data_IF_426212273623
#
_entry.id   IF_426212273623
#
_cell.length_a   1.000
_cell.length_b   1.000
_cell.length_c   1.000
_cell.angle_alpha   90.00
_cell.angle_beta   90.00
_cell.angle_gamma   90.00
#
_symmetry.space_group_name_H-M   'P 1'
#
loop_
_entity.id
_entity.type
_entity.pdbx_description
1 polymer ?
#
# COMPACT_ATOMS: atom_id res chain seq x y z
N UNK A 1 -17.19 8.02 0.60
CA UNK A 1 -15.93 8.89 -0.13
C UNK A 1 -14.88 9.24 0.54
N UNK A 2 -15.44 9.43 2.06
CA UNK A 2 -14.11 9.78 2.78
C UNK A 2 -12.88 8.72 2.75
N UNK A 3 -13.04 7.22 2.72
CA UNK A 3 -11.75 6.26 2.91
C UNK A 3 -10.97 7.00 1.67
N UNK A 4 -11.04 7.14 0.50
CA UNK A 4 -10.30 7.09 -0.06
C UNK A 4 -9.43 8.51 0.35
N UNK A 5 -9.65 9.39 0.79
CA UNK A 5 -9.11 10.95 1.33
C UNK A 5 -8.04 10.29 2.48
N UNK A 6 -8.32 8.87 3.32
CA UNK A 6 -7.33 8.39 3.94
C UNK A 6 -6.69 7.44 3.82
N UNK A 7 -6.11 7.05 2.34
CA UNK A 7 -5.40 6.33 1.72
C UNK A 7 -4.04 6.59 1.11
N UNK A 8 -3.22 6.04 1.29
CA UNK A 8 -1.89 6.62 1.02
C UNK A 8 -1.69 6.63 -0.53
N UNK A 9 -0.62 7.51 -1.34
CA UNK A 9 -0.63 8.31 -2.36
C UNK A 9 -0.54 6.60 -3.26
N UNK A 10 0.05 5.93 -2.78
CA UNK A 10 0.85 4.55 -3.62
C UNK A 10 -0.55 3.73 -3.59
N UNK A 11 -1.15 3.73 -2.40
CA UNK A 11 -2.65 2.55 -2.78
C UNK A 11 -3.72 2.94 -3.33
N UNK A 12 -3.89 3.93 -3.33
CA UNK A 12 -4.38 5.13 -4.22
C UNK A 12 -4.08 4.43 -5.63
N UNK A 13 -2.90 4.51 -6.16
CA UNK A 13 -2.14 4.01 -7.20
C UNK A 13 -2.49 2.78 -7.87
N UNK A 14 -2.13 1.96 -6.85
CA UNK A 14 -2.79 0.25 -6.90
C UNK A 14 -4.23 0.31 -7.42
N UNK A 15 -4.83 0.15 -6.51
CA UNK A 15 -6.49 0.84 -6.52
C UNK A 15 -6.55 1.29 -8.07
N UNK A 16 -6.26 2.21 -8.48
CA UNK A 16 -6.47 2.85 -9.74
C UNK A 16 -6.60 2.14 -11.06
N UNK A 17 -4.84 1.73 -10.54
CA UNK A 17 -4.37 0.38 -11.82
C UNK A 17 -5.44 -1.29 -11.97
N UNK A 18 -5.79 -1.34 -10.23
CA UNK A 18 -6.57 -2.36 -10.38
C UNK A 18 -7.79 -2.40 -11.25
N UNK A 19 -8.22 -1.07 -10.94
CA UNK A 19 -9.48 -0.61 -11.93
C UNK A 19 -9.71 -0.61 -13.34
N UNK A 20 -8.67 -0.94 -13.76
CA UNK A 20 -8.05 -0.59 -15.60
C UNK A 20 -7.67 0.75 -15.58
N UNK A 21 -7.66 1.87 -14.94
CA UNK A 21 -7.34 3.22 -15.14
C UNK A 21 -6.02 3.53 -15.00
N UNK A 22 -5.95 4.58 -16.03
CA UNK A 22 -4.42 4.65 -16.52
C UNK A 22 -3.93 5.82 -15.80
N UNK A 23 -2.77 5.60 -14.67
CA UNK A 23 -2.29 6.43 -14.40
C UNK A 23 -0.85 6.74 -14.43
N UNK A 24 -0.21 8.00 -14.48
CA UNK A 24 0.93 8.76 -14.86
C UNK A 24 1.39 8.62 -13.66
N UNK A 25 2.00 9.97 -13.46
CA UNK A 25 2.93 10.04 -12.36
C UNK A 25 1.75 11.17 -11.62
N UNK A 26 0.78 10.76 -11.47
CA UNK A 26 -0.50 11.42 -10.93
C UNK A 26 -0.50 11.87 -9.69
N UNK A 27 -0.91 13.23 -8.77
CA UNK A 27 -0.77 13.52 -7.52
C UNK A 27 -2.03 12.72 -6.58
N UNK A 28 -2.59 12.96 -5.84
CA UNK A 28 -2.98 11.49 -4.85
C UNK A 28 -4.56 12.80 -4.48
N UNK A 29 -5.09 13.78 -4.78
CA UNK A 29 -6.17 14.30 -5.16
C UNK A 29 -6.65 14.20 -6.34
N UNK A 30 -5.71 13.57 -7.81
CA UNK A 30 -6.14 13.29 -9.02
C UNK A 30 -6.30 12.24 -9.48
N UNK A 31 -5.68 10.88 -8.48
CA UNK A 31 -6.02 9.64 -8.91
C UNK A 31 -7.93 9.25 -7.93
N UNK A 32 -7.71 9.92 -6.76
CA UNK A 32 -9.09 9.90 -6.17
C UNK A 32 -10.16 10.67 -7.17
N UNK A 33 -9.85 11.44 -7.61
CA UNK A 33 -11.33 11.93 -8.69
C UNK A 33 -11.30 11.00 -9.76
N UNK A 34 -10.56 10.45 -10.05
CA UNK A 34 -10.35 9.56 -11.43
C UNK A 34 -11.40 8.61 -11.08
N UNK A 35 -10.83 8.02 -10.09
CA UNK A 35 -11.58 6.93 -9.51
C UNK A 35 -13.37 7.07 -9.00
N UNK A 36 -13.39 7.92 -8.91
CA UNK A 36 -14.76 8.75 -8.77
C UNK A 36 -15.61 8.82 -9.91
N UNK A 37 -14.90 9.41 -10.97
CA UNK A 37 -15.35 9.69 -12.40
C UNK A 37 -15.40 8.40 -12.79
N UNK A 38 -15.24 7.15 -12.76
CA UNK A 38 -14.89 6.01 -13.50
C UNK A 38 -16.35 5.77 -13.56
N UNK A 39 -17.80 5.61 -14.76
CA UNK A 39 -18.65 4.70 -14.75
C UNK A 39 -19.24 3.65 -13.94
N UNK A 40 -18.31 2.71 -13.99
CA UNK A 40 -18.31 1.77 -13.60
C UNK A 40 -17.75 1.46 -11.65
N UNK A 41 -18.01 3.13 -11.04
CA UNK A 41 -17.61 3.32 -9.78
C UNK A 41 -18.80 2.52 -8.85
N UNK A 42 -18.19 1.38 -7.94
CA UNK A 42 -18.82 0.85 -7.13
C UNK A 42 -18.09 1.37 -5.64
N UNK A 43 -18.78 1.69 -4.87
CA UNK A 43 -17.78 2.19 -3.35
C UNK A 43 -18.16 1.04 -2.44
N UNK A 44 -18.67 0.17 -2.52
CA UNK A 44 -18.37 -0.73 -1.88
C UNK A 44 -17.35 -1.50 -2.27
N UNK A 45 -17.13 -1.79 -3.75
CA UNK A 45 -16.09 -2.85 -4.37
C UNK A 45 -14.83 -1.92 -4.24
N UNK A 46 -14.76 -0.48 -4.55
CA UNK A 46 -13.95 0.01 -4.14
C UNK A 46 -13.12 0.21 -2.92
N UNK A 47 -14.02 0.48 -1.90
CA UNK A 47 -13.72 0.17 -0.57
C UNK A 47 -13.07 -1.14 -0.23
N UNK A 48 -13.72 -2.23 -0.37
CA UNK A 48 -13.28 -3.36 -0.30
C UNK A 48 -11.98 -4.23 -0.58
N UNK A 49 -11.90 -3.38 -2.48
CA UNK A 49 -10.39 -3.62 -2.71
C UNK A 49 -9.16 -3.18 -2.59
N UNK A 50 -9.64 -1.53 -1.57
CA UNK A 50 -8.56 -0.65 -0.88
C UNK A 50 -8.29 -1.51 0.21
N UNK A 51 -9.26 -1.91 1.00
CA UNK A 51 -8.68 -2.45 2.17
C UNK A 51 -7.94 -3.63 2.49
N UNK A 52 -8.36 -4.81 0.95
CA UNK A 52 -7.25 -5.70 0.79
C UNK A 52 -5.56 -4.79 0.36
N UNK A 53 -5.70 -3.94 0.33
CA UNK A 53 -4.31 -3.45 -0.71
C UNK A 53 -3.64 -2.79 0.21
N UNK A 54 -4.68 -2.21 1.30
CA UNK A 54 -3.97 -1.58 2.43
C UNK A 54 -3.41 -2.63 3.87
N UNK A 55 -4.10 -3.96 3.88
CA UNK A 55 -4.22 -5.50 4.35
C UNK A 55 -2.28 -5.70 4.45
N UNK A 56 -2.76 -6.23 2.69
CA UNK A 56 -1.18 -6.56 1.68
C UNK A 56 0.27 -5.93 2.30
N UNK A 57 -0.45 -4.64 1.81
CA UNK A 57 0.76 -3.44 2.58
C UNK A 57 1.58 -3.86 3.76
N UNK A 58 0.35 -3.66 4.19
CA UNK A 58 0.98 -3.66 6.04
C UNK A 58 1.37 -5.03 6.30
N UNK A 59 1.14 -6.26 5.70
CA UNK A 59 1.47 -7.28 5.91
C UNK A 59 2.95 -7.43 5.80
N UNK A 60 3.11 -6.72 4.09
CA UNK A 60 4.61 -7.20 3.78
C UNK A 60 5.39 -5.70 4.60
N UNK A 61 5.15 -4.94 5.12
CA UNK A 61 6.21 -4.02 5.65
C UNK A 61 6.23 -4.95 7.27
N UNK A 62 4.94 -5.36 7.84
CA UNK A 62 5.88 -6.26 9.24
C UNK A 62 6.70 -7.33 8.49
N UNK A 63 6.33 -8.20 7.76
CA UNK A 63 7.65 -9.01 7.30
C UNK A 63 8.92 -8.95 6.91
N UNK A 64 8.91 -7.84 6.21
CA UNK A 64 10.25 -7.03 5.78
C UNK A 64 10.93 -6.31 7.63
N UNK A 65 10.12 -6.06 8.34
CA UNK A 65 10.64 -5.60 9.27
C UNK A 65 11.06 -6.71 10.52
N UNK A 66 10.01 -7.82 10.59
CA UNK A 66 10.65 -8.87 11.58
C UNK A 66 11.96 -9.48 10.81
N UNK A 67 11.96 -9.54 9.51
CA UNK A 67 13.33 -10.31 8.64
C UNK A 67 14.66 -8.72 9.09
N UNK A 68 14.66 -7.99 8.98
CA UNK A 68 15.63 -7.00 9.45
C UNK A 68 15.89 -7.34 10.98
N UNK A 69 14.78 -7.61 11.90
CA UNK A 69 14.96 -7.12 13.11
C UNK A 69 15.70 -8.95 13.57
N UNK A 70 15.57 -10.10 12.53
CA UNK A 70 16.08 -10.85 13.10
C UNK A 70 17.51 -10.58 12.28
N UNK A 71 17.79 -10.83 11.12
CA UNK A 71 19.16 -10.08 10.57
C UNK A 71 20.10 -9.44 11.86
N UNK A 72 19.53 -8.22 12.16
CA UNK A 72 20.28 -6.95 12.80
C UNK A 72 20.92 -8.28 14.29
N UNK A 73 19.71 -9.04 14.72
CA UNK A 73 20.46 -9.99 15.80
C UNK A 73 21.70 -10.63 16.08
N UNK A 74 21.20 -11.38 14.37
CA UNK A 74 22.25 -12.07 13.84
C UNK A 74 23.37 -11.77 14.11
N UNK A 75 23.87 -10.39 13.39
CA UNK A 75 25.13 -9.61 13.26
C UNK A 75 25.37 -8.95 14.28
N UNK A 76 24.49 -8.53 15.60
CA UNK A 76 25.01 -8.54 16.82
C UNK A 76 25.53 -9.94 17.57
N UNK A 77 25.44 -10.68 17.19
CA UNK A 77 25.42 -12.24 17.82
C UNK A 77 27.10 -12.85 17.44
N UNK A 78 27.22 -12.33 16.26
CA UNK A 78 28.15 -12.96 15.08
C UNK A 78 29.80 -11.76 15.57
N UNK A 79 29.41 -10.56 15.89
CA UNK A 79 30.22 -9.40 16.03
C UNK A 79 30.84 -9.33 17.66
N UNK A 80 29.95 -10.11 18.81
CA UNK A 80 29.73 -10.28 19.94
C UNK A 80 31.13 -11.36 20.43
N UNK A 81 30.89 -12.67 19.39
CA UNK A 81 32.08 -13.73 19.36
C UNK A 81 33.37 -13.66 18.87
N UNK A 82 33.22 -12.69 17.55
CA UNK A 82 34.59 -12.01 17.59
C UNK A 82 35.53 -11.10 18.02
N UNK A 83 34.88 -10.79 18.81
CA UNK A 83 35.58 -9.79 20.24
C UNK A 83 36.33 -10.67 20.96
#
# INVERSE_FOLDING_TARGET
>A
MAYLAKARKDDLKTLATELGLEIGEMMRIITKNLILASKDYDEQFTKTLLETIIETRVQAERDEKEENDYKTKQEGLILELEA
#
